data_IF_073652141662
#
_entry.id   IF_073652141662
#
_cell.length_a   1.000
_cell.length_b   1.000
_cell.length_c   1.000
_cell.angle_alpha   90.00
_cell.angle_beta   90.00
_cell.angle_gamma   90.00
#
_symmetry.space_group_name_H-M   'P 1'
#
loop_
_entity.id
_entity.type
_entity.pdbx_description
1 polymer ?
#
# COMPACT_ATOMS: atom_id res chain seq x y z
N UNK A 1 -13.86 0.34 2.73
CA UNK A 1 -15.28 1.25 3.63
C UNK A 1 -14.85 2.44 4.00
N UNK A 2 -16.12 3.47 3.77
CA UNK A 2 -15.78 5.05 4.26
C UNK A 2 -15.96 4.38 5.62
N UNK A 3 -15.06 5.63 6.65
CA UNK A 3 -15.77 5.68 7.94
C UNK A 3 -16.95 6.01 8.13
N UNK A 4 -17.30 5.61 8.77
CA UNK A 4 -18.93 5.68 9.36
C UNK A 4 -18.87 6.18 10.82
N UNK A 5 -20.30 6.73 11.00
CA UNK A 5 -20.55 7.60 12.80
C UNK A 5 -21.80 7.50 12.82
N UNK A 6 -22.51 6.71 13.77
CA UNK A 6 -23.81 7.11 14.13
C UNK A 6 -23.90 8.71 15.32
N UNK A 7 -24.47 9.58 15.28
CA UNK A 7 -24.19 10.74 16.27
C UNK A 7 -24.97 10.47 17.71
N UNK A 8 -24.20 10.88 18.34
CA UNK A 8 -24.91 10.49 20.06
C UNK A 8 -24.50 11.84 20.48
N UNK A 9 -25.38 12.56 21.94
CA UNK A 9 -25.90 13.07 22.45
C UNK A 9 -24.56 14.29 22.09
N UNK A 10 -24.25 15.51 22.33
CA UNK A 10 -23.28 16.16 22.86
C UNK A 10 -22.18 16.35 21.99
N UNK A 11 -22.61 15.31 20.59
CA UNK A 11 -21.44 15.64 19.36
C UNK A 11 -21.93 16.69 18.64
N UNK A 12 -20.47 17.52 17.90
CA UNK A 12 -20.34 18.46 16.95
C UNK A 12 -19.47 18.25 16.13
N UNK A 13 -19.76 18.71 14.82
CA UNK A 13 -19.02 17.74 13.74
C UNK A 13 -17.78 18.34 13.92
N UNK A 14 -16.83 19.73 14.80
CA UNK A 14 -15.43 20.02 15.12
C UNK A 14 -15.46 19.00 15.70
N UNK A 15 -15.57 18.70 17.02
CA UNK A 15 -14.85 17.08 17.70
C UNK A 15 -14.91 16.38 16.66
N UNK A 16 -16.23 15.69 16.12
CA UNK A 16 -16.31 14.39 15.65
C UNK A 16 -15.20 14.78 14.03
N UNK A 17 -14.78 15.77 13.57
CA UNK A 17 -13.19 16.22 12.55
C UNK A 17 -12.04 16.46 13.46
N UNK A 18 -11.90 16.89 14.26
CA UNK A 18 -10.54 16.45 15.02
C UNK A 18 -10.71 15.20 15.74
N UNK A 19 -11.45 13.97 15.61
CA UNK A 19 -11.42 12.97 16.17
C UNK A 19 -11.32 12.23 15.10
N UNK A 20 -11.64 12.37 14.25
CA UNK A 20 -11.45 11.67 12.62
C UNK A 20 -10.35 11.86 11.73
N UNK A 21 -10.29 13.17 11.63
CA UNK A 21 -9.10 13.73 10.36
C UNK A 21 -7.80 14.29 11.13
N UNK A 22 -8.30 14.70 12.94
CA UNK A 22 -7.13 15.38 13.75
C UNK A 22 -7.23 16.73 13.15
N UNK A 23 -8.20 17.70 12.17
CA UNK A 23 -8.48 18.75 12.80
C UNK A 23 -9.92 19.16 12.36
N UNK A 24 -9.90 20.07 13.11
CA UNK A 24 -11.74 20.50 13.74
C UNK A 24 -11.95 21.28 12.53
N UNK A 25 -11.10 21.84 11.71
CA UNK A 25 -11.56 22.63 10.39
C UNK A 25 -11.68 21.89 9.28
N UNK A 26 -11.78 20.71 9.52
CA UNK A 26 -12.18 19.56 8.25
C UNK A 26 -13.68 19.30 8.46
N UNK A 27 -14.80 19.94 9.34
CA UNK A 27 -16.20 19.47 9.43
C UNK A 27 -16.97 19.97 8.51
N UNK A 28 -16.86 21.06 7.02
CA UNK A 28 -17.69 21.83 6.72
C UNK A 28 -17.27 19.91 5.43
N UNK A 29 -16.32 19.55 5.54
CA UNK A 29 -16.19 17.90 4.75
C UNK A 29 -17.14 16.95 5.28
N UNK A 30 -17.31 16.91 6.63
CA UNK A 30 -18.61 16.04 6.99
C UNK A 30 -19.68 16.57 6.80
N UNK A 31 -19.93 17.89 7.09
CA UNK A 31 -21.02 18.10 6.44
C UNK A 31 -21.62 18.55 4.81
N UNK A 32 -20.78 18.64 3.92
CA UNK A 32 -21.01 18.24 2.79
C UNK A 32 -21.51 17.18 2.23
N UNK A 33 -20.82 16.12 2.91
CA UNK A 33 -20.75 14.56 2.51
C UNK A 33 -22.06 13.89 3.21
N UNK A 34 -22.30 14.54 4.74
CA UNK A 34 -23.56 14.22 5.42
C UNK A 34 -24.87 15.10 4.60
N UNK A 35 -25.34 15.65 3.51
CA UNK A 35 -25.87 16.33 3.46
C UNK A 35 -26.63 17.28 4.45
N UNK A 36 -25.67 18.27 5.11
CA UNK A 36 -26.19 18.80 6.26
C UNK A 36 -25.93 20.15 6.27
N UNK A 37 -27.30 21.40 6.37
CA UNK A 37 -27.13 22.34 5.57
C UNK A 37 -26.76 23.55 6.55
N UNK A 38 -27.03 23.03 7.96
CA UNK A 38 -26.65 23.62 9.20
C UNK A 38 -25.72 22.86 10.26
N UNK A 39 -24.44 23.16 9.87
CA UNK A 39 -23.47 22.07 10.58
C UNK A 39 -23.61 22.22 12.24
N UNK A 40 -24.14 23.41 12.86
CA UNK A 40 -24.09 23.86 14.26
C UNK A 40 -25.59 22.30 14.90
N UNK A 41 -26.62 22.16 14.26
CA UNK A 41 -27.85 21.34 14.09
C UNK A 41 -26.94 19.67 13.53
N UNK A 42 -26.69 19.07 14.73
CA UNK A 42 -26.66 17.90 14.57
C UNK A 42 -27.40 16.88 15.19
N UNK A 43 -28.13 15.98 14.49
CA UNK A 43 -29.05 15.64 15.20
C UNK A 43 -28.43 13.83 15.82
N UNK A 44 -29.26 13.61 17.16
CA UNK A 44 -28.72 12.44 17.44
C UNK A 44 -29.05 10.88 16.92
N UNK A 45 -28.63 10.10 16.47
CA UNK A 45 -28.94 8.86 15.79
C UNK A 45 -28.88 9.36 14.14
N UNK A 46 -28.20 10.41 13.69
CA UNK A 46 -27.77 10.68 11.89
C UNK A 46 -26.66 9.71 11.98
N UNK A 47 -26.49 9.24 10.92
CA UNK A 47 -25.55 8.57 9.87
C UNK A 47 -24.75 9.50 9.27
N UNK A 48 -23.38 9.27 9.13
CA UNK A 48 -22.23 10.50 8.77
C UNK A 48 -21.02 9.46 8.53
N UNK A 49 -20.85 9.95 7.55
CA UNK A 49 -19.43 9.62 6.66
C UNK A 49 -18.34 10.21 6.32
N UNK A 50 -16.97 10.28 6.93
CA UNK A 50 -15.91 10.91 6.63
C UNK A 50 -15.03 10.04 6.17
N UNK A 51 -15.56 10.75 4.27
CA UNK A 51 -14.44 10.72 3.12
C UNK A 51 -12.88 11.33 3.85
N UNK A 52 -12.23 10.04 2.67
CA UNK A 52 -10.76 10.88 2.69
C UNK A 52 -10.93 11.98 2.05
N UNK A 53 -9.18 12.66 1.32
CA UNK A 53 -9.57 14.03 0.76
C UNK A 53 -7.99 14.60 0.57
N UNK A 54 -7.98 15.17 -0.08
CA UNK A 54 -6.22 16.32 -0.62
C UNK A 54 -7.09 17.64 -0.21
N UNK A 55 -5.78 17.98 0.26
CA UNK A 55 -5.39 19.43 0.57
C UNK A 55 -5.07 20.38 -1.18
N UNK A 56 -5.43 20.75 -1.55
CA UNK A 56 -5.22 21.77 -2.72
C UNK A 56 -4.55 23.07 -2.79
N UNK A 57 -3.96 23.47 -2.94
CA UNK A 57 -3.30 24.92 -3.01
C UNK A 57 -3.69 25.54 -4.49
N UNK A 58 -4.50 25.92 -3.96
CA UNK A 58 -5.22 27.26 -5.55
C UNK A 58 -4.14 27.83 -6.40
N UNK A 59 -3.44 27.47 -7.25
CA UNK A 59 -3.07 27.95 -8.33
C UNK A 59 -3.59 29.13 -8.91
N UNK A 60 -2.37 30.20 -9.81
CA UNK A 60 -2.76 31.85 -10.87
C UNK A 60 -4.11 30.94 -11.69
N UNK A 61 -5.39 31.62 -11.46
CA UNK A 61 -6.26 30.85 -12.55
C UNK A 61 -7.16 29.87 -12.44
N UNK A 62 -6.82 29.08 -11.31
CA UNK A 62 -7.70 27.91 -10.52
C UNK A 62 -9.00 28.65 -10.62
N UNK A 63 -10.27 28.20 -10.84
CA UNK A 63 -11.67 28.47 -10.50
C UNK A 63 -12.07 27.18 -9.95
N UNK A 64 -13.14 26.67 -9.04
CA UNK A 64 -13.50 26.09 -8.78
C UNK A 64 -14.36 24.64 -9.53
N UNK A 65 -14.64 25.06 -11.10
CA UNK A 65 -15.29 24.78 -11.96
C UNK A 65 -14.05 23.74 -12.85
N UNK A 66 -13.30 24.78 -13.17
CA UNK A 66 -11.62 23.83 -13.93
C UNK A 66 -11.08 22.97 -12.71
N UNK A 67 -11.30 23.08 -11.42
CA UNK A 67 -10.91 21.80 -10.72
C UNK A 67 -11.69 20.83 -10.18
N UNK A 68 -13.01 21.05 -10.28
CA UNK A 68 -13.86 20.06 -10.50
C UNK A 68 -14.01 18.94 -11.54
N UNK A 69 -13.62 19.85 -12.99
CA UNK A 69 -13.05 18.75 -13.87
C UNK A 69 -12.07 17.94 -13.78
N UNK A 70 -10.74 19.02 -12.98
CA UNK A 70 -9.68 18.36 -13.05
C UNK A 70 -9.82 16.85 -12.09
N UNK A 71 -10.19 17.34 -11.00
CA UNK A 71 -10.15 16.18 -9.76
C UNK A 71 -11.46 15.58 -10.23
N UNK A 72 -12.61 15.38 -10.60
CA UNK A 72 -14.33 14.81 -10.91
C UNK A 72 -14.04 14.19 -11.85
N UNK A 73 -13.96 15.11 -12.90
CA UNK A 73 -13.59 14.90 -14.33
C UNK A 73 -15.16 15.56 -14.94
N UNK A 74 -15.71 16.44 -13.72
CA UNK A 74 -16.96 17.11 -14.41
C UNK A 74 -16.96 18.23 -13.29
N UNK A 75 -17.08 19.64 -13.96
CA UNK A 75 -17.11 20.58 -14.15
C UNK A 75 -18.46 21.05 -12.91
N UNK A 76 -19.71 20.70 -13.22
CA UNK A 76 -20.64 20.76 -12.19
C UNK A 76 -20.68 20.08 -10.73
N UNK A 77 -19.60 19.39 -10.69
CA UNK A 77 -18.78 19.06 -9.16
C UNK A 77 -18.49 20.06 -8.56
N UNK A 78 -18.64 21.27 -8.74
CA UNK A 78 -17.50 22.23 -8.39
C UNK A 78 -18.11 23.11 -6.96
N UNK A 79 -19.61 22.67 -6.16
CA UNK A 79 -20.41 22.98 -5.43
C UNK A 79 -19.61 22.02 -4.45
N UNK A 80 -19.29 20.74 -4.56
CA UNK A 80 -18.38 20.23 -3.82
C UNK A 80 -17.19 20.37 -3.28
N UNK A 81 -16.52 21.10 -4.03
CA UNK A 81 -15.29 21.49 -3.56
C UNK A 81 -15.80 22.69 -2.68
N UNK A 82 -16.37 23.76 -3.00
CA UNK A 82 -16.47 24.53 -1.71
C UNK A 82 -17.61 24.44 -0.64
N UNK A 83 -18.23 23.50 -0.27
CA UNK A 83 -18.94 22.90 0.77
C UNK A 83 -17.63 21.99 1.41
N UNK A 84 -17.33 21.24 0.60
CA UNK A 84 -15.96 20.98 1.70
C UNK A 84 -14.88 21.61 1.83
N UNK A 85 -14.83 22.61 1.50
CA UNK A 85 -13.74 23.69 1.42
C UNK A 85 -14.49 24.76 2.66
N UNK A 86 -16.05 24.82 3.26
CA UNK A 86 -15.99 25.81 3.79
C UNK A 86 -17.04 27.08 2.85
N UNK A 87 -16.05 26.63 1.99
CA UNK A 87 -16.96 28.00 1.22
C UNK A 87 -18.08 28.48 0.21
N UNK A 88 -18.75 29.70 -0.31
CA UNK A 88 -19.79 29.59 -0.98
C UNK A 88 -19.39 29.08 -2.57
N UNK A 89 -20.52 28.62 -3.21
CA UNK A 89 -20.62 28.11 -4.52
C UNK A 89 -19.92 29.23 -5.97
N UNK A 90 -20.31 30.57 -5.37
CA UNK A 90 -19.63 31.29 -5.97
C UNK A 90 -18.35 32.55 -5.54
N UNK A 91 -17.64 31.40 -4.92
CA UNK A 91 -16.83 31.96 -4.47
C UNK A 91 -15.33 31.86 -5.19
N UNK A 92 -15.05 32.96 -5.52
CA UNK A 92 -13.45 33.40 -6.12
C UNK A 92 -12.39 33.01 -5.59
N UNK A 93 -11.42 32.13 -6.18
CA UNK A 93 -10.62 31.54 -5.38
C UNK A 93 -9.46 32.46 -5.35
N UNK A 94 -8.49 32.26 -4.27
CA UNK A 94 -7.54 33.49 -4.25
C UNK A 94 -5.80 32.42 -4.37
N UNK A 95 -4.54 32.66 -5.33
CA UNK A 95 -3.49 32.22 -5.34
C UNK A 95 -2.77 31.34 -4.18
N UNK A 96 -2.78 30.43 -3.60
CA UNK A 96 -2.47 30.25 -2.39
C UNK A 96 -3.31 29.45 -1.08
N UNK A 97 -4.20 29.88 -1.60
CA UNK A 97 -5.98 29.52 -0.58
C UNK A 97 -6.06 27.77 -0.59
N UNK A 98 -6.21 27.14 0.53
CA UNK A 98 -6.36 25.66 0.86
C UNK A 98 -7.46 25.05 0.31
N UNK A 99 -8.34 24.42 -0.41
CA UNK A 99 -9.32 24.08 -0.87
C UNK A 99 -9.12 21.79 0.12
N UNK A 100 -9.99 21.35 -0.04
CA UNK A 100 -10.18 20.38 0.42
C UNK A 100 -10.83 19.74 -0.59
N UNK A 101 -10.53 18.51 -1.18
CA UNK A 101 -11.32 17.72 -2.43
C UNK A 101 -11.61 16.75 -1.92
N UNK A 102 -12.72 16.46 -2.06
CA UNK A 102 -13.36 14.79 -1.48
C UNK A 102 -12.59 13.97 -2.22
N UNK A 103 -12.49 13.02 -1.67
CA UNK A 103 -12.27 11.55 -2.72
C UNK A 103 -13.24 10.78 -2.48
N UNK A 104 -14.00 10.62 -3.77
CA UNK A 104 -14.85 10.09 -4.79
C UNK A 104 -14.70 8.97 -5.46
N UNK A 105 -15.78 8.01 -5.41
CA UNK A 105 -15.62 7.30 -6.53
C UNK A 105 -17.24 7.14 -7.63
N UNK A 106 -17.09 7.28 -9.13
CA UNK A 106 -18.49 7.48 -9.68
C UNK A 106 -18.74 5.64 -10.00
N UNK A 107 -19.92 5.54 -9.70
CA UNK A 107 -20.80 4.25 -9.64
C UNK A 107 -21.83 4.38 -10.89
N UNK A 108 -21.39 3.76 -12.01
CA UNK A 108 -22.66 2.94 -12.77
C UNK A 108 -23.71 2.30 -12.28
N UNK A 109 -24.93 3.12 -11.80
CA UNK A 109 -25.87 1.81 -11.27
C UNK A 109 -26.04 0.49 -12.42
N UNK A 110 -26.18 -0.65 -11.63
CA UNK A 110 -26.76 -1.68 -12.56
C UNK A 110 -27.76 -2.42 -12.39
N UNK A 111 -27.96 -3.12 -13.19
CA UNK A 111 -29.38 -4.15 -12.90
C UNK A 111 -29.35 -4.51 -11.70
N UNK A 112 -30.56 -4.28 -10.74
CA UNK A 112 -30.98 -5.07 -9.70
C UNK A 112 -30.51 -4.07 -8.47
N UNK A 113 -29.55 -2.42 -9.12
CA UNK A 113 -28.90 -2.13 -7.49
C UNK A 113 -30.31 -1.68 -6.93
N UNK A 114 -29.81 -1.09 -5.64
CA UNK A 114 -30.99 0.10 -5.26
C UNK A 114 -30.20 0.48 -4.08
N UNK A 115 -30.48 1.66 -3.62
CA UNK A 115 -29.32 2.97 -2.80
C UNK A 115 -29.26 2.15 -1.36
N UNK A 116 -29.83 0.98 -1.08
CA UNK A 116 -29.50 0.49 0.19
C UNK A 116 -28.58 -0.63 0.04
N UNK A 117 -28.44 -1.36 -0.83
CA UNK A 117 -27.71 -2.59 -1.71
C UNK A 117 -26.33 -1.90 -1.47
N UNK A 118 -26.34 -0.53 -2.64
CA UNK A 118 -24.86 0.55 -2.76
C UNK A 118 -24.73 0.92 -1.58
N UNK A 119 -25.47 1.37 -0.39
CA UNK A 119 -24.96 1.65 1.10
C UNK A 119 -24.01 0.45 2.01
N UNK A 120 -24.83 -0.74 1.76
CA UNK A 120 -24.39 -1.69 2.21
C UNK A 120 -22.93 -2.18 1.84
N UNK A 121 -22.65 -1.99 0.38
CA UNK A 121 -21.59 -2.44 -0.35
C UNK A 121 -20.43 -1.22 0.18
N UNK A 122 -20.80 -0.18 0.12
CA UNK A 122 -19.92 1.19 0.19
C UNK A 122 -19.59 1.25 1.33
N UNK A 123 -20.55 1.28 2.28
CA UNK A 123 -20.66 2.11 3.55
C UNK A 123 -20.97 1.07 4.76
N UNK A 124 -20.63 -0.17 4.28
CA UNK A 124 -20.90 -1.37 5.39
C UNK A 124 -22.36 -1.35 6.14
N UNK A 125 -23.08 -0.34 5.80
CA UNK A 125 -24.26 -0.60 6.34
C UNK A 125 -25.80 -0.06 5.59
N UNK A 126 -26.66 -0.50 5.25
CA UNK A 126 -27.53 -0.04 4.37
C UNK A 126 -28.46 0.89 4.63
N UNK A 127 -28.60 1.31 6.44
CA UNK A 127 -29.20 2.41 6.67
C UNK A 127 -28.39 3.61 6.07
N UNK A 128 -27.57 3.67 5.94
CA UNK A 128 -26.32 5.30 5.14
C UNK A 128 -27.17 5.53 3.87
N UNK A 129 -27.93 4.51 2.72
CA UNK A 129 -28.41 5.00 1.63
C UNK A 129 -28.78 6.67 1.70
N UNK A 130 -29.70 7.00 3.07
CA UNK A 130 -30.10 8.62 2.40
C UNK A 130 -28.31 9.50 2.03
N UNK A 131 -27.46 9.15 2.24
CA UNK A 131 -26.04 9.76 2.20
C UNK A 131 -25.54 9.60 0.79
N UNK A 132 -26.14 8.83 0.23
CA UNK A 132 -26.25 8.55 -1.02
C UNK A 132 -26.94 9.29 -2.26
N UNK A 133 -28.51 9.19 -1.21
CA UNK A 133 -29.44 9.82 -2.04
C UNK A 133 -29.19 11.37 -2.27
N UNK A 134 -28.56 11.69 -1.05
CA UNK A 134 -28.85 13.52 -0.88
C UNK A 134 -27.26 14.00 -2.03
N UNK A 135 -26.50 12.83 -1.52
CA UNK A 135 -25.73 13.60 -2.73
C UNK A 135 -25.81 13.92 -4.10
N UNK A 136 -26.14 12.83 -4.48
CA UNK A 136 -27.32 12.77 -5.80
C UNK A 136 -28.28 13.17 -6.33
N UNK A 137 -29.12 14.28 -5.49
CA UNK A 137 -30.08 15.08 -5.52
C UNK A 137 -30.98 13.94 -5.82
N UNK A 138 -31.46 12.40 -5.20
CA UNK A 138 -32.19 11.96 -5.45
C UNK A 138 -33.46 11.73 -4.84
N UNK A 139 -33.98 12.17 -5.60
CA UNK A 139 -35.68 12.64 -3.88
C UNK A 139 -36.66 11.53 -3.74
N UNK A 140 -36.18 10.14 -4.72
CA UNK A 140 -37.12 9.28 -4.23
C UNK A 140 -36.18 8.18 -4.01
N UNK A 141 -35.75 7.75 -3.50
CA UNK A 141 -34.60 6.65 -2.82
C UNK A 141 -34.87 5.42 -3.57
N UNK A 142 -36.02 4.93 -3.75
CA UNK A 142 -36.68 3.62 -4.18
C UNK A 142 -36.55 3.40 -5.72
N UNK A 143 -36.03 4.63 -6.63
CA UNK A 143 -36.22 4.50 -8.04
C UNK A 143 -34.92 5.25 -7.88
N UNK A 144 -34.04 4.16 -8.63
CA UNK A 144 -32.72 4.76 -8.97
C UNK A 144 -32.37 3.97 -10.90
N UNK A 145 -31.77 4.89 -12.08
CA UNK A 145 -32.17 4.29 -13.27
C UNK A 145 -30.87 3.84 -13.52
N UNK A 146 -31.06 2.15 -14.26
CA UNK A 146 -30.23 1.71 -14.36
C UNK A 146 -28.87 2.62 -15.53
N UNK A 147 -27.20 2.23 -15.74
CA UNK A 147 -26.94 3.69 -16.39
C UNK A 147 -26.68 4.96 -15.76
N UNK A 148 -27.22 5.13 -14.54
CA UNK A 148 -26.94 6.73 -14.02
C UNK A 148 -25.96 6.60 -13.40
N UNK A 149 -25.23 7.79 -13.32
CA UNK A 149 -23.51 7.81 -12.44
C UNK A 149 -24.21 8.14 -11.10
N UNK A 150 -23.76 7.74 -9.74
CA UNK A 150 -23.63 8.28 -8.91
C UNK A 150 -22.25 8.56 -8.49
N UNK A 151 -22.21 9.35 -7.58
CA UNK A 151 -21.45 9.77 -6.48
C UNK A 151 -21.46 9.30 -5.60
N UNK A 152 -20.05 8.68 -5.12
CA UNK A 152 -20.64 7.97 -3.54
C UNK A 152 -18.93 7.99 -3.13
N UNK A 153 -19.19 9.21 -1.54
CA UNK A 153 -17.43 9.70 -1.02
C UNK A 153 -16.80 8.15 -0.95
N UNK A 154 -15.75 8.08 -1.47
CA UNK A 154 -14.66 7.10 -1.11
C UNK A 154 -13.88 7.53 0.33
N UNK A 155 -13.54 6.21 1.04
CA UNK A 155 -12.61 6.23 2.25
C UNK A 155 -11.85 5.19 1.67
N UNK A 156 -10.70 4.94 2.48
CA UNK A 156 -9.58 3.91 2.31
C UNK A 156 -10.32 3.12 3.27
N UNK A 157 -10.53 1.99 3.27
CA UNK A 157 -11.11 0.66 4.37
C UNK A 157 -10.88 -0.61 4.24
N UNK A 158 -11.75 -1.27 4.47
CA UNK A 158 -11.65 -2.63 4.96
C UNK A 158 -11.64 -3.18 3.43
N UNK A 159 -11.43 -4.52 3.19
CA UNK A 159 -11.05 -5.61 1.79
C UNK A 159 -10.58 -6.70 2.32
N UNK A 160 -10.38 -7.33 1.32
CA UNK A 160 -9.49 -8.66 1.25
C UNK A 160 -9.49 -9.29 2.63
N UNK A 161 -9.69 -9.61 3.41
CA UNK A 161 -10.17 -9.95 4.83
C UNK A 161 -9.47 -9.08 5.74
N UNK A 162 -8.68 -7.49 5.28
CA UNK A 162 -8.07 -6.72 6.26
C UNK A 162 -9.08 -6.16 6.76
N UNK A 163 -9.48 -5.81 8.05
CA UNK A 163 -9.78 -4.86 8.52
C UNK A 163 -8.71 -3.56 8.87
N UNK A 164 -9.25 -2.20 9.17
CA UNK A 164 -8.18 -1.25 9.40
C UNK A 164 -8.65 -1.07 11.03
N UNK A 165 -8.10 -1.17 12.25
CA UNK A 165 -7.89 -1.02 13.55
C UNK A 165 -7.23 0.42 13.81
N UNK A 166 -5.85 0.17 13.27
CA UNK A 166 -5.34 1.76 13.54
C UNK A 166 -4.83 2.72 12.53
N UNK A 167 -4.82 3.66 12.35
CA UNK A 167 -4.16 4.63 10.78
C UNK A 167 -3.47 6.12 11.20
N UNK A 168 -2.86 6.33 10.39
CA UNK A 168 -2.85 8.28 10.63
C UNK A 168 -2.21 8.29 8.98
N UNK A 169 -2.77 9.33 8.61
CA UNK A 169 -3.10 9.72 7.21
C UNK A 169 -2.08 11.46 7.63
N UNK A 170 -2.01 11.51 8.58
CA UNK A 170 -2.06 13.10 8.86
C UNK A 170 -0.49 14.06 8.22
N UNK A 171 0.61 12.72 8.10
CA UNK A 171 1.70 13.44 7.32
C UNK A 171 1.33 13.37 5.66
N UNK A 172 1.95 14.64 5.08
CA UNK A 172 2.03 14.74 3.40
C UNK A 172 2.15 13.90 2.66
N UNK A 173 3.06 13.04 3.12
CA UNK A 173 3.90 11.92 2.29
C UNK A 173 3.00 9.98 3.00
N UNK A 174 3.86 10.15 4.18
CA UNK A 174 3.86 8.92 5.08
C UNK A 174 2.86 8.52 5.71
N UNK A 175 1.97 7.50 5.25
CA UNK A 175 0.69 7.30 5.36
C UNK A 175 0.63 5.75 6.32
N UNK A 176 0.23 5.62 7.59
CA UNK A 176 0.63 4.30 8.16
C UNK A 176 -1.09 3.77 8.55
N UNK A 177 -1.07 2.63 8.73
CA UNK A 177 -2.28 1.47 9.08
C UNK A 177 -1.54 -0.05 9.67
N UNK A 178 -2.68 0.00 10.41
CA UNK A 178 -2.48 -1.36 11.42
C UNK A 178 -4.05 -2.14 10.70
N UNK A 179 -3.91 -3.21 10.80
CA UNK A 179 -4.59 -4.36 9.88
C UNK A 179 -5.32 -5.31 11.06
N UNK A 180 -6.51 -6.18 11.85
CA UNK A 180 -7.03 -6.78 12.38
C UNK A 180 -7.12 -7.82 10.75
N UNK A 181 -6.68 -9.23 10.85
CA UNK A 181 -6.48 -10.37 10.14
C UNK A 181 -6.80 -11.76 10.25
N UNK A 182 -7.17 -12.59 10.06
CA UNK A 182 -6.90 -13.69 9.89
C UNK A 182 -5.73 -14.72 10.09
N UNK A 183 -4.84 -13.77 8.77
CA UNK A 183 -3.82 -14.35 8.39
C UNK A 183 -2.46 -14.37 9.54
N UNK A 184 -2.48 -13.40 10.22
CA UNK A 184 -1.33 -13.03 11.41
C UNK A 184 -2.25 -12.69 12.38
N UNK A 185 -1.08 -13.73 13.79
CA UNK A 185 -1.95 -13.19 15.01
C UNK A 185 -1.92 -11.69 16.05
N UNK A 186 -1.98 -11.27 14.98
CA UNK A 186 -1.69 -9.52 16.10
C UNK A 186 -1.67 -8.35 14.54
N UNK A 187 -2.15 -7.11 14.66
CA UNK A 187 -2.13 -6.23 14.14
C UNK A 187 -0.86 -5.84 13.27
N UNK A 188 -0.62 -6.18 12.01
CA UNK A 188 0.68 -5.89 11.35
C UNK A 188 0.37 -4.56 10.58
N UNK A 189 1.30 -3.75 10.69
CA UNK A 189 1.42 -2.59 10.25
C UNK A 189 2.26 -2.48 8.47
N UNK A 190 1.30 -1.20 8.13
CA UNK A 190 2.52 -1.04 6.84
C UNK A 190 2.11 0.39 6.55
N UNK A 191 3.15 0.74 6.06
CA UNK A 191 3.42 2.34 5.94
C UNK A 191 3.48 2.41 4.22
N UNK A 192 2.54 3.62 3.90
CA UNK A 192 2.59 3.70 2.85
C UNK A 192 3.13 5.27 1.98
N UNK A 193 4.12 5.29 1.99
CA UNK A 193 4.81 6.46 1.04
C UNK A 193 4.10 7.12 0.08
N UNK A 194 3.50 8.33 0.09
CA UNK A 194 2.98 8.67 -1.69
C UNK A 194 4.03 10.06 -1.96
N UNK A 195 4.18 9.80 -3.53
CA UNK A 195 4.59 11.07 -3.99
C UNK A 195 3.93 12.04 -3.88
N UNK A 196 5.06 13.46 -3.55
CA UNK A 196 4.31 14.55 -2.97
C UNK A 196 3.40 15.20 -3.89
N UNK A 197 3.07 15.05 -5.24
CA UNK A 197 2.43 15.18 -5.84
C UNK A 197 0.89 14.78 -5.61
N UNK A 198 0.44 13.14 -4.78
CA UNK A 198 -0.33 12.12 -4.80
C UNK A 198 -2.01 13.30 -4.66
N UNK A 199 -2.04 13.74 -3.65
CA UNK A 199 -2.78 14.90 -3.24
C UNK A 199 -3.31 15.97 -4.71
N UNK A 200 -2.28 16.48 -5.37
CA UNK A 200 -2.96 17.63 -6.18
C UNK A 200 -2.97 16.90 -7.37
N UNK A 201 -2.37 16.12 -8.14
CA UNK A 201 -2.20 15.92 -9.38
C UNK A 201 -3.49 14.94 -9.89
N UNK A 202 -4.30 14.49 -9.26
CA UNK A 202 -5.60 13.41 -9.55
C UNK A 202 -4.53 12.09 -10.38
N UNK A 203 -3.44 12.11 -10.30
CA UNK A 203 -2.39 11.11 -11.19
C UNK A 203 -2.94 9.27 -10.74
N UNK A 204 -2.67 8.28 -11.14
CA UNK A 204 -2.39 7.00 -10.59
C UNK A 204 -1.04 6.94 -10.88
N UNK A 205 -0.46 5.87 -10.38
CA UNK A 205 0.80 6.20 -10.03
C UNK A 205 0.95 4.39 -9.75
N UNK A 206 2.61 4.06 -10.20
CA UNK A 206 3.73 2.86 -10.22
C UNK A 206 3.72 2.84 -8.72
N UNK A 207 3.67 1.16 -8.36
CA UNK A 207 3.98 1.28 -6.75
C UNK A 207 5.24 0.22 -6.48
N UNK A 208 5.95 0.26 -5.71
CA UNK A 208 7.00 -0.36 -5.16
C UNK A 208 6.85 -1.06 -3.54
N UNK A 209 6.88 -2.32 -4.03
CA UNK A 209 6.71 -3.20 -2.33
C UNK A 209 7.83 -2.71 -1.84
N UNK A 210 7.97 -2.89 -0.84
CA UNK A 210 9.67 -2.41 -0.43
C UNK A 210 9.72 -3.14 1.18
N UNK A 211 10.45 -4.55 1.35
CA UNK A 211 10.80 -5.81 2.21
C UNK A 211 11.39 -5.45 3.13
N UNK A 212 11.21 -5.41 4.37
CA UNK A 212 12.30 -5.25 5.89
C UNK A 212 13.39 -6.29 5.89
N UNK A 213 14.65 -6.72 6.42
CA UNK A 213 15.22 -7.47 6.96
C UNK A 213 14.63 -8.32 8.18
N UNK A 214 15.42 -8.90 8.80
CA UNK A 214 15.38 -10.05 9.68
C UNK A 214 14.97 -8.55 11.07
N UNK A 215 14.51 -9.25 12.29
CA UNK A 215 14.43 -8.40 13.41
C UNK A 215 14.51 -6.57 13.16
N UNK A 216 13.59 -6.46 11.99
CA UNK A 216 13.12 -5.28 11.87
C UNK A 216 11.17 -5.38 11.47
N UNK A 217 10.70 -4.08 11.16
CA UNK A 217 9.20 -3.90 10.84
C UNK A 217 9.31 -2.78 10.04
N UNK A 218 7.62 -2.71 9.67
CA UNK A 218 7.53 -1.44 8.90
C UNK A 218 7.65 -0.59 8.97
N UNK A 219 8.65 -0.16 9.81
CA UNK A 219 8.99 1.51 10.17
C UNK A 219 10.56 1.40 9.78
N UNK A 220 11.56 0.39 9.31
CA UNK A 220 12.64 0.51 9.36
C UNK A 220 12.93 1.55 8.27
N UNK A 221 11.85 1.62 7.09
CA UNK A 221 12.75 2.38 5.80
C UNK A 221 12.29 4.09 6.28
N UNK A 222 11.59 4.25 7.18
CA UNK A 222 10.85 5.39 7.45
C UNK A 222 12.35 5.47 8.36
N UNK A 223 13.29 4.91 9.48
CA UNK A 223 13.92 5.63 10.12
C UNK A 223 15.29 5.34 8.94
N UNK A 224 15.63 4.47 7.82
CA UNK A 224 16.86 4.43 7.01
C UNK A 224 16.46 5.82 6.10
N UNK A 225 15.62 6.74 6.23
CA UNK A 225 15.28 7.94 5.27
C UNK A 225 15.19 7.75 4.29
N UNK A 226 14.07 7.42 3.87
CA UNK A 226 13.29 6.57 2.76
C UNK A 226 12.59 7.74 2.08
N UNK A 227 12.21 8.93 2.85
CA UNK A 227 11.74 9.71 2.59
C UNK A 227 12.21 10.74 1.62
N UNK A 228 13.68 11.40 2.02
CA UNK A 228 14.24 11.87 1.35
C UNK A 228 14.60 11.18 0.13
N UNK A 229 15.24 9.69 0.40
CA UNK A 229 15.48 8.95 -0.74
C UNK A 229 14.27 8.94 -2.06
N UNK A 230 13.40 9.02 -1.72
CA UNK A 230 12.25 9.18 -2.95
C UNK A 230 11.24 10.34 -2.72
N UNK A 231 12.15 11.75 -2.58
CA UNK A 231 11.53 13.10 -2.60
C UNK A 231 11.42 13.62 -4.41
N UNK A 232 10.22 13.92 -4.84
CA UNK A 232 10.11 13.98 -6.11
C UNK A 232 10.05 12.92 -6.98
N UNK A 233 10.13 11.25 -6.51
CA UNK A 233 9.79 10.84 -7.71
C UNK A 233 8.54 10.30 -7.68
N UNK A 234 7.54 10.18 -8.70
CA UNK A 234 6.24 9.67 -8.98
C UNK A 234 5.95 8.54 -8.88
N UNK A 235 6.22 7.69 -7.72
CA UNK A 235 5.98 6.13 -7.13
C UNK A 235 5.48 5.90 -5.60
N UNK A 236 4.66 5.44 -5.83
CA UNK A 236 4.14 5.02 -4.31
C UNK A 236 5.15 3.45 -3.74
N UNK A 237 5.39 4.07 -2.29
CA UNK A 237 6.39 3.26 -1.52
C UNK A 237 5.20 2.34 -0.55
N UNK A 238 4.77 0.92 -0.67
CA UNK A 238 4.20 0.14 0.60
C UNK A 238 5.69 -0.19 1.45
N UNK A 239 5.40 0.03 2.18
CA UNK A 239 6.25 -1.19 3.19
C UNK A 239 5.56 -1.93 4.30
N UNK A 240 5.48 -2.81 4.23
CA UNK A 240 4.30 -3.64 5.07
C UNK A 240 5.85 -4.48 6.04
N UNK A 241 5.13 -4.74 7.17
CA UNK A 241 5.52 -5.78 8.23
C UNK A 241 5.37 -7.19 7.57
N UNK A 242 6.63 -7.65 8.06
CA UNK A 242 6.97 -9.17 7.26
C UNK A 242 7.65 -10.04 8.28
N UNK A 243 6.74 -9.58 9.67
CA UNK A 243 7.78 -10.24 11.17
C UNK A 243 9.12 -10.19 11.09
N UNK A 244 9.64 -10.71 12.54
CA UNK A 244 10.65 -10.73 13.17
C UNK A 244 11.79 -11.67 12.24
N UNK A 245 11.23 -12.65 11.90
CA UNK A 245 11.90 -13.79 10.62
C UNK A 245 10.74 -14.19 10.39
N UNK A 246 9.66 -13.92 9.24
CA UNK A 246 8.60 -14.31 8.82
C UNK A 246 8.87 -14.83 7.45
N UNK A 247 10.32 -14.60 7.18
CA UNK A 247 10.84 -15.10 5.75
C UNK A 247 9.81 -14.36 4.88
N UNK A 248 8.87 -13.74 4.32
CA UNK A 248 7.74 -13.78 3.66
C UNK A 248 6.87 -14.97 3.20
N UNK A 249 6.78 -15.56 4.52
CA UNK A 249 6.07 -16.95 3.90
C UNK A 249 5.05 -17.44 5.17
N UNK A 250 4.52 -18.40 4.54
CA UNK A 250 3.61 -18.94 4.90
C UNK A 250 4.16 -20.34 6.00
N UNK A 251 4.45 -20.47 6.80
CA UNK A 251 5.29 -21.52 7.90
C UNK A 251 4.35 -22.88 7.63
N UNK A 252 5.35 -23.88 7.72
CA UNK A 252 4.49 -25.31 7.87
C UNK A 252 4.54 -25.68 9.06
N UNK A 253 4.73 -25.10 10.28
CA UNK A 253 4.51 -25.13 11.64
C UNK A 253 4.37 -23.86 12.24
N UNK A 254 3.56 -23.59 13.48
CA UNK A 254 3.23 -22.77 14.26
C UNK A 254 3.10 -23.30 15.55
N UNK A 255 3.58 -22.68 16.36
CA UNK A 255 2.86 -22.92 17.78
C UNK A 255 2.15 -21.40 18.69
N UNK A 256 2.11 -20.09 17.80
CA UNK A 256 1.59 -19.39 18.25
C UNK A 256 0.65 -19.13 17.66
N UNK A 257 -0.12 -19.63 16.54
CA UNK A 257 -1.36 -19.27 15.97
C UNK A 257 -0.68 -19.19 14.52
N UNK A 258 -1.86 -18.11 13.40
CA UNK A 258 -1.50 -17.70 12.23
C UNK A 258 0.26 -16.25 11.85
N UNK A 259 1.09 -17.15 11.54
CA UNK A 259 2.14 -16.14 10.89
C UNK A 259 2.23 -15.90 9.24
N UNK A 260 1.30 -16.12 8.82
CA UNK A 260 0.82 -16.62 7.18
C UNK A 260 0.99 -14.96 6.66
N UNK A 261 2.40 -14.91 6.43
CA UNK A 261 3.15 -13.93 5.92
C UNK A 261 2.51 -13.36 4.38
N UNK A 262 3.16 -14.44 3.69
CA UNK A 262 2.70 -14.53 2.53
C UNK A 262 1.07 -14.67 1.67
N UNK A 263 0.63 -15.28 2.43
CA UNK A 263 -1.33 -14.83 2.69
C UNK A 263 -1.32 -13.54 3.04
N UNK A 264 -0.61 -12.68 3.83
CA UNK A 264 -0.86 -11.52 3.81
C UNK A 264 -0.18 -10.37 3.18
N UNK A 265 0.86 -10.57 2.69
CA UNK A 265 0.79 -9.41 1.55
C UNK A 265 0.40 -9.58 0.06
N UNK A 266 0.08 -11.09 -0.22
CA UNK A 266 0.11 -11.34 -1.82
C UNK A 266 -1.63 -11.18 -2.01
N UNK A 267 -2.47 -12.16 -1.17
CA UNK A 267 -3.83 -12.05 -1.23
C UNK A 267 -4.57 -10.96 -0.42
N UNK A 268 -4.61 -10.22 0.21
CA UNK A 268 -4.79 -9.31 1.04
C UNK A 268 -4.13 -7.93 0.58
N UNK A 269 -2.81 -7.58 1.06
CA UNK A 269 -1.97 -5.93 1.11
C UNK A 269 -2.50 -5.79 -0.11
N UNK A 270 -1.67 -6.48 -1.13
CA UNK A 270 -1.16 -6.36 -2.73
C UNK A 270 -3.00 -5.44 -3.33
N UNK A 271 -4.03 -6.32 -3.35
CA UNK A 271 -5.30 -6.29 -3.76
C UNK A 271 -5.51 -4.89 -2.52
N UNK A 272 -5.53 -4.59 -1.75
CA UNK A 272 -6.18 -3.85 -0.61
C UNK A 272 -5.40 -2.31 -1.30
N UNK A 273 -4.37 -2.18 -1.44
CA UNK A 273 -3.68 -1.31 -2.16
C UNK A 273 -3.90 -0.67 -3.10
N UNK A 274 -4.45 -1.54 -4.19
CA UNK A 274 -4.75 -0.89 -5.28
C UNK A 274 -6.28 -0.55 -5.11
N UNK A 275 -7.48 -1.13 -4.43
CA UNK A 275 -8.38 -0.50 -4.27
C UNK A 275 -8.68 0.68 -3.72
N UNK A 276 -7.39 1.02 -2.17
CA UNK A 276 -7.16 2.26 -1.67
C UNK A 276 -6.58 3.03 -2.18
N UNK A 277 -5.97 3.11 -3.00
CA UNK A 277 -4.73 4.48 -3.79
C UNK A 277 -4.73 4.15 -5.21
N UNK A 278 -4.69 5.38 -5.78
CA UNK A 278 -4.47 5.67 -7.10
C UNK A 278 -3.22 4.73 -8.06
N UNK A 279 -3.07 3.33 -7.77
CA UNK A 279 -2.29 2.50 -8.70
C UNK A 279 -2.39 2.10 -9.91
N UNK A 280 -1.55 1.58 -10.92
CA UNK A 280 -1.73 0.85 -11.80
C UNK A 280 -1.98 -0.55 -11.08
N UNK A 281 -2.60 -1.40 -11.61
CA UNK A 281 -3.13 -2.49 -10.70
C UNK A 281 -2.50 -3.81 -11.82
N UNK A 282 -1.79 -3.73 -12.98
CA UNK A 282 -1.08 -4.42 -13.81
C UNK A 282 0.18 -4.54 -13.43
N UNK A 283 0.84 -5.52 -14.20
CA UNK A 283 2.00 -6.31 -14.26
C UNK A 283 3.03 -5.07 -14.04
N UNK A 284 3.06 -4.20 -14.92
CA UNK A 284 4.05 -2.82 -15.70
C UNK A 284 4.00 -1.70 -14.75
N UNK A 285 2.99 -1.87 -13.56
CA UNK A 285 2.56 -0.77 -12.58
C UNK A 285 3.17 -1.46 -11.23
N UNK A 286 4.12 -2.54 -10.81
CA UNK A 286 4.29 -2.51 -10.07
C UNK A 286 6.08 -3.35 -9.74
N UNK A 287 6.72 -2.70 -8.74
CA UNK A 287 7.67 -3.65 -8.79
C UNK A 287 7.38 -3.71 -6.84
N UNK A 288 8.83 -5.10 -6.78
CA UNK A 288 8.87 -5.63 -5.40
C UNK A 288 10.58 -5.35 -5.07
N UNK A 289 10.69 -4.80 -3.74
CA UNK A 289 12.21 -5.09 -3.86
C UNK A 289 12.37 -5.10 -1.63
N UNK A 290 13.44 -5.42 -1.80
CA UNK A 290 13.98 -5.61 -0.61
C UNK A 290 15.06 -5.89 0.12
N UNK A 291 15.93 -5.83 1.12
CA UNK A 291 16.84 -5.77 2.08
C UNK A 291 16.96 -7.27 3.12
N UNK A 292 17.74 -7.69 2.82
CA UNK A 292 18.20 -9.05 3.26
C UNK A 292 17.11 -10.26 3.25
N UNK A 293 16.26 -10.62 4.45
CA UNK A 293 15.27 -11.31 4.84
C UNK A 293 14.22 -10.99 3.62
N UNK A 294 14.19 -9.59 3.49
CA UNK A 294 13.18 -9.19 2.32
C UNK A 294 13.43 -9.03 1.25
N UNK A 295 14.88 -9.20 0.84
CA UNK A 295 15.56 -9.35 -0.75
C UNK A 295 15.03 -10.78 -0.77
N UNK A 296 15.35 -11.21 -0.05
CA UNK A 296 14.64 -13.34 -0.41
C UNK A 296 13.39 -12.93 -0.67
N UNK A 297 12.14 -12.18 0.26
CA UNK A 297 11.09 -12.19 -0.26
C UNK A 297 10.76 -11.82 -1.52
N UNK A 298 11.21 -10.56 -1.82
CA UNK A 298 11.23 -10.20 -3.40
C UNK A 298 11.58 -10.59 -4.28
N UNK A 299 12.63 -11.85 -4.31
CA UNK A 299 12.87 -12.79 -5.29
C UNK A 299 12.17 -13.78 -5.37
N UNK A 300 11.80 -14.20 -4.42
CA UNK A 300 10.11 -15.45 -4.46
C UNK A 300 9.19 -15.05 -4.97
N UNK A 301 8.95 -13.47 -4.34
CA UNK A 301 7.61 -13.53 -4.77
C UNK A 301 7.96 -13.08 -6.44
N UNK A 302 8.56 -12.18 -6.98
CA UNK A 302 8.56 -12.04 -8.31
C UNK A 302 8.94 -13.14 -9.11
N UNK A 303 9.24 -14.71 -8.45
CA UNK A 303 9.24 -16.23 -8.84
C UNK A 303 7.67 -16.35 -8.98
N UNK A 304 7.55 -16.84 -8.23
CA UNK A 304 6.38 -17.23 -7.45
C UNK A 304 5.02 -16.86 -8.29
N UNK A 305 4.71 -15.35 -8.08
CA UNK A 305 3.69 -14.54 -8.77
C UNK A 305 4.05 -13.60 -9.88
N UNK A 306 4.78 -14.48 -11.02
CA UNK A 306 5.41 -14.00 -11.97
C UNK A 306 4.76 -13.01 -12.89
N UNK A 307 3.23 -12.98 -12.93
CA UNK A 307 2.95 -11.86 -13.09
C UNK A 307 2.12 -10.43 -12.67
N UNK A 308 2.51 -10.43 -11.81
CA UNK A 308 2.40 -9.19 -10.69
C UNK A 308 3.20 -8.24 -10.78
N UNK A 309 5.09 -8.45 -10.92
CA UNK A 309 5.88 -7.67 -11.14
C UNK A 309 6.21 -7.53 -12.12
N UNK A 310 6.88 -6.18 -12.51
CA UNK A 310 8.00 -6.14 -13.75
C UNK A 310 8.94 -5.69 -13.40
N UNK A 311 9.34 -5.03 -11.98
CA UNK A 311 10.59 -4.97 -11.57
C UNK A 311 10.78 -5.91 -10.25
N UNK A 312 12.36 -6.41 -9.98
CA UNK A 312 12.59 -6.89 -8.40
C UNK A 312 13.97 -6.64 -8.28
N UNK A 313 13.80 -6.31 -7.09
CA UNK A 313 15.18 -6.05 -6.27
C UNK A 313 15.47 -6.57 -5.20
N UNK A 314 17.20 -6.94 -5.16
CA UNK A 314 17.44 -8.09 -3.99
C UNK A 314 18.67 -6.86 -3.15
N UNK A 315 18.20 -6.29 -1.87
CA UNK A 315 19.84 -5.43 -1.34
C UNK A 315 20.19 -6.71 0.00
N UNK A 316 21.39 -7.70 -0.89
CA UNK A 316 21.90 -8.79 0.77
C UNK A 316 20.70 -9.60 0.67
N UNK A 317 19.74 -9.80 -0.36
CA UNK A 317 18.96 -10.82 0.01
C UNK A 317 19.55 -12.47 -0.39
N UNK A 318 19.42 -13.52 0.23
CA UNK A 318 19.85 -15.04 -0.37
C UNK A 318 19.23 -15.30 -1.75
N UNK A 319 19.30 -15.71 -2.52
CA UNK A 319 18.51 -16.34 -3.50
C UNK A 319 18.88 -17.87 -3.87
N UNK A 320 19.23 -18.22 -2.92
CA UNK A 320 19.33 -19.84 -2.81
C UNK A 320 18.91 -20.50 -1.74
N UNK A 321 18.29 -21.33 -1.93
CA UNK A 321 17.65 -21.83 -0.51
C UNK A 321 17.94 -23.46 -0.56
N UNK A 322 18.89 -23.76 -1.49
CA UNK A 322 19.53 -25.63 -2.08
C UNK A 322 21.12 -25.04 -1.38
N UNK A 323 21.34 -24.24 -2.01
CA UNK A 323 22.91 -24.33 -1.67
C UNK A 323 23.52 -24.45 -0.37
N UNK A 324 24.65 -24.92 -0.22
CA UNK A 324 25.61 -25.22 0.95
C UNK A 324 24.92 -25.96 1.99
N UNK A 325 24.50 -27.19 1.40
CA UNK A 325 23.30 -27.86 2.10
C UNK A 325 21.92 -27.23 2.78
N UNK A 326 21.94 -26.47 1.98
CA UNK A 326 20.35 -25.73 2.17
C UNK A 326 20.53 -24.32 3.82
N UNK A 327 21.39 -24.42 4.32
CA UNK A 327 22.02 -23.03 4.72
C UNK A 327 20.53 -22.13 4.93
N UNK A 328 20.35 -21.99 4.06
CA UNK A 328 19.45 -20.52 4.64
C UNK A 328 18.03 -20.88 4.52
N UNK A 329 17.55 -22.36 4.04
CA UNK A 329 16.45 -22.68 4.99
C UNK A 329 16.71 -23.63 6.47
N UNK A 330 17.99 -23.93 6.43
CA UNK A 330 18.30 -23.98 8.05
C UNK A 330 18.60 -23.00 8.87
N UNK A 331 18.58 -21.84 8.26
CA UNK A 331 18.73 -20.34 8.89
C UNK A 331 17.38 -19.68 9.26
N UNK A 332 16.44 -19.92 8.38
CA UNK A 332 14.69 -19.63 8.38
C UNK A 332 14.36 -20.36 9.10
N UNK A 333 14.09 -21.27 9.34
CA UNK A 333 13.57 -22.09 9.94
C UNK A 333 14.25 -22.20 11.46
N UNK A 334 15.37 -21.51 11.94
CA UNK A 334 16.00 -21.27 13.30
C UNK A 334 15.66 -20.23 13.90
N UNK A 335 15.23 -19.24 12.95
CA UNK A 335 15.16 -18.20 13.26
C UNK A 335 13.89 -17.82 13.57
N UNK A 336 13.24 -18.35 12.86
CA UNK A 336 11.67 -17.81 12.55
C UNK A 336 11.16 -18.48 13.86
N UNK A 337 11.95 -19.97 14.43
CA UNK A 337 11.55 -20.87 15.20
C UNK A 337 11.98 -20.13 17.01
N UNK A 338 12.66 -19.36 16.98
CA UNK A 338 13.28 -18.22 18.24
C UNK A 338 12.20 -17.54 18.14
N UNK A 339 12.16 -16.79 16.92
CA UNK A 339 11.29 -14.98 16.97
C UNK A 339 9.95 -15.16 16.99
N UNK A 340 9.51 -16.16 16.44
CA UNK A 340 7.99 -15.81 15.01
C UNK A 340 6.75 -16.81 15.78
N UNK A 341 7.58 -18.22 15.60
CA UNK A 341 7.12 -19.76 15.52
C UNK A 341 6.75 -20.30 16.49
N UNK A 342 7.55 -20.12 18.04
CA UNK A 342 7.55 -21.04 19.33
C UNK A 342 8.32 -22.28 19.35
N UNK A 343 9.19 -22.63 18.03
CA UNK A 343 9.64 -23.99 17.71
C UNK A 343 9.18 -24.34 16.58
N UNK A 344 7.92 -23.79 15.95
CA UNK A 344 7.49 -23.54 14.68
C UNK A 344 8.84 -23.68 13.90
N UNK A 345 8.16 -24.01 11.98
CA UNK A 345 9.08 -24.09 11.25
C UNK A 345 8.56 -23.66 9.87
N UNK A 346 9.28 -22.89 8.90
CA UNK A 346 9.05 -22.05 7.93
C UNK A 346 8.65 -23.31 6.76
N UNK A 347 9.87 -24.12 6.77
CA UNK A 347 10.24 -25.18 5.88
C UNK A 347 9.76 -26.72 5.86
N UNK A 348 9.54 -26.95 7.27
CA UNK A 348 9.78 -28.20 8.18
C UNK A 348 11.18 -28.29 8.87
N UNK A 349 10.98 -29.56 9.35
CA UNK A 349 11.98 -30.07 9.95
C UNK A 349 11.35 -31.45 11.14
N UNK A 350 12.07 -32.85 11.08
CA UNK A 350 14.02 -32.80 10.39
C UNK A 350 13.36 -32.90 9.10
N UNK A 351 12.57 -33.26 8.12
CA UNK A 351 12.63 -33.16 6.97
C UNK A 351 11.84 -31.96 6.54
N UNK A 352 12.46 -31.14 5.27
CA UNK A 352 11.77 -30.16 4.42
C UNK A 352 10.43 -30.34 4.01
N UNK A 353 9.56 -29.66 3.97
CA UNK A 353 8.56 -30.09 2.62
C UNK A 353 9.18 -29.32 1.54
N UNK A 354 9.65 -29.97 0.51
CA UNK A 354 10.49 -30.38 -0.42
C UNK A 354 9.41 -29.11 -1.85
N UNK A 355 8.34 -29.49 -1.21
CA UNK A 355 7.44 -28.62 -2.61
C UNK A 355 7.89 -27.07 -2.50
N UNK A 356 7.43 -26.86 -1.38
CA UNK A 356 7.25 -25.33 -0.50
C UNK A 356 8.81 -24.77 -0.27
N UNK A 357 10.06 -25.64 -0.42
CA UNK A 357 11.53 -25.14 -0.57
C UNK A 357 11.63 -24.52 -2.50
N UNK A 358 10.56 -25.89 -3.15
CA UNK A 358 11.12 -25.30 -4.78
C UNK A 358 10.69 -24.54 -5.09
N UNK A 359 9.47 -23.97 -4.30
CA UNK A 359 8.23 -22.82 -4.61
C UNK A 359 8.73 -21.75 -4.62
N UNK A 360 9.71 -21.83 -3.43
CA UNK A 360 10.09 -20.75 -2.54
C UNK A 360 11.74 -20.56 -3.15
N UNK A 361 11.97 -21.20 -4.08
CA UNK A 361 13.91 -21.13 -4.29
C UNK A 361 14.22 -20.10 -5.25
N UNK A 362 14.30 -19.27 -5.62
CA UNK A 362 14.53 -18.09 -7.04
C UNK A 362 15.31 -18.98 -7.96
N UNK A 363 16.38 -19.68 -7.30
CA UNK A 363 17.67 -20.17 -8.25
C UNK A 363 16.73 -21.55 -9.42
N UNK A 364 15.53 -22.03 -8.69
CA UNK A 364 14.90 -23.07 -9.29
C UNK A 364 13.52 -22.49 -10.35
N UNK A 365 13.34 -20.75 -10.61
CA UNK A 365 12.80 -20.22 -11.07
C UNK A 365 13.23 -19.05 -11.94
N UNK A 366 13.79 -19.99 -12.22
CA UNK A 366 14.81 -19.00 -13.00
C UNK A 366 13.75 -18.46 -14.48
N UNK A 367 13.14 -19.49 -15.21
CA UNK A 367 12.24 -18.84 -16.34
C UNK A 367 11.47 -17.49 -16.17
N UNK A 368 10.96 -17.79 -14.74
CA UNK A 368 9.77 -16.50 -14.08
C UNK A 368 10.76 -15.57 -14.41
N UNK A 369 11.92 -14.84 -14.43
CA UNK A 369 12.32 -14.15 -14.22
C UNK A 369 12.50 -12.92 -15.72
N UNK A 370 12.43 -13.66 -16.63
CA UNK A 370 11.98 -12.93 -17.88
C UNK A 370 10.91 -11.81 -18.16
N UNK A 371 11.67 -11.04 -18.85
CA UNK A 371 10.50 -9.33 -18.91
C UNK A 371 10.74 -8.86 -17.57
N UNK A 372 11.46 -8.74 -16.83
CA UNK A 372 11.26 -7.98 -15.70
C UNK A 372 12.78 -7.47 -15.42
N UNK A 373 12.97 -6.36 -15.01
CA UNK A 373 14.17 -5.88 -14.54
C UNK A 373 14.24 -6.23 -13.21
N UNK A 374 15.80 -6.69 -13.08
CA UNK A 374 16.27 -7.43 -12.14
C UNK A 374 17.82 -6.64 -11.39
N UNK A 375 17.93 -6.39 -10.32
CA UNK A 375 18.94 -5.53 -9.83
C UNK A 375 18.69 -6.37 -8.45
N UNK A 376 20.22 -6.78 -8.56
CA UNK A 376 20.88 -7.69 -7.12
C UNK A 376 22.37 -7.07 -6.79
N UNK A 377 22.58 -6.04 -5.70
CA UNK A 377 23.17 -5.86 -4.81
C UNK A 377 23.89 -6.72 -3.58
N UNK A 378 24.79 -7.11 -3.12
CA UNK A 378 25.70 -7.49 -2.29
C UNK A 378 26.93 -6.78 -1.75
N UNK A 379 27.07 -7.05 -0.42
CA UNK A 379 28.42 -6.15 0.43
C UNK A 379 29.68 -7.61 -0.37
N UNK A 380 30.90 -7.05 -0.05
CA UNK A 380 31.80 -7.83 -0.51
C UNK A 380 32.83 -7.88 0.64
N UNK A 381 32.92 -7.19 1.86
CA UNK A 381 33.41 -7.30 2.70
C UNK A 381 33.05 -7.53 4.32
N UNK A 382 32.47 -8.16 4.36
CA UNK A 382 31.73 -8.43 5.76
C UNK A 382 32.71 -7.98 6.78
N UNK A 383 31.98 -7.70 8.31
CA UNK A 383 32.60 -7.30 9.36
C UNK A 383 33.48 -8.83 9.72
N UNK A 384 34.91 -9.06 9.76
CA UNK A 384 35.55 -10.13 10.19
C UNK A 384 35.05 -10.16 11.93
N UNK A 385 34.87 -8.80 12.74
CA UNK A 385 34.80 -8.82 14.07
C UNK A 385 33.11 -9.60 14.33
N UNK A 386 31.97 -9.48 13.36
CA UNK A 386 30.62 -10.00 13.95
C UNK A 386 30.71 -10.75 12.71
N UNK A 387 30.63 -12.18 13.58
CA UNK A 387 30.04 -13.22 13.06
C UNK A 387 29.12 -13.75 12.12
N UNK A 388 28.09 -12.94 12.73
CA UNK A 388 26.74 -12.80 11.49
C UNK A 388 26.58 -12.22 10.75
N UNK A 389 27.48 -11.06 10.47
CA UNK A 389 27.98 -10.72 9.00
C UNK A 389 28.50 -11.26 8.59
N UNK A 390 29.70 -11.71 8.72
CA UNK A 390 30.76 -12.37 7.92
C UNK A 390 30.08 -13.85 7.04
N UNK A 391 29.35 -14.59 8.21
CA UNK A 391 28.53 -15.45 7.30
C UNK A 391 27.51 -15.27 6.80
N UNK A 392 26.45 -14.36 6.96
CA UNK A 392 25.85 -13.80 6.36
C UNK A 392 25.31 -13.62 4.89
N UNK A 393 26.66 -12.44 4.60
CA UNK A 393 26.80 -12.04 3.63
C UNK A 393 27.66 -12.77 2.78
N UNK A 394 28.62 -13.73 3.46
CA UNK A 394 29.42 -14.55 2.42
C UNK A 394 28.36 -15.25 1.60
N UNK A 395 27.59 -15.91 2.60
CA UNK A 395 26.36 -16.75 2.06
C UNK A 395 25.23 -16.00 0.70
N UNK A 396 25.01 -14.71 1.08
CA UNK A 396 24.32 -14.00 0.08
C UNK A 396 25.05 -14.00 -1.08
N UNK A 397 26.01 -13.41 -0.38
CA UNK A 397 27.07 -12.89 -1.83
C UNK A 397 26.86 -14.17 -3.00
N UNK A 398 27.57 -15.50 -2.36
CA UNK A 398 27.61 -16.39 -2.89
C UNK A 398 26.35 -17.18 -3.59
N UNK A 399 25.18 -17.18 -2.86
CA UNK A 399 23.81 -17.41 -3.71
C UNK A 399 23.49 -16.33 -4.72
N UNK A 400 23.46 -14.85 -4.72
CA UNK A 400 23.37 -14.18 -5.73
C UNK A 400 24.07 -14.32 -6.70
N UNK A 401 25.47 -14.68 -6.55
CA UNK A 401 26.52 -14.95 -7.54
C UNK A 401 25.82 -16.57 -8.33
N UNK A 402 25.25 -17.50 -7.63
CA UNK A 402 24.42 -18.96 -8.42
C UNK A 402 23.17 -17.85 -9.12
N UNK A 403 22.77 -17.42 -8.67
CA UNK A 403 21.51 -16.89 -9.38
C UNK A 403 22.07 -16.10 -10.60
N UNK A 404 22.33 -15.17 -10.37
CA UNK A 404 23.44 -14.49 -11.76
C UNK A 404 23.65 -15.36 -12.65
N UNK A 405 24.62 -16.51 -12.32
CA UNK A 405 25.43 -17.00 -12.87
C UNK A 405 23.85 -17.84 -14.11
N UNK A 406 23.16 -18.43 -13.40
CA UNK A 406 21.75 -19.35 -13.84
C UNK A 406 21.15 -18.49 -14.77
N UNK A 407 20.53 -16.36 -14.33
CA UNK A 407 20.20 -15.85 -15.34
C UNK A 407 21.22 -15.28 -16.60
N UNK A 408 22.17 -15.34 -16.47
CA UNK A 408 23.56 -15.26 -17.42
C UNK A 408 23.26 -16.32 -18.80
N UNK A 409 23.12 -17.69 -18.10
CA UNK A 409 22.81 -18.70 -18.82
C UNK A 409 21.69 -18.93 -19.51
N UNK A 410 20.83 -18.73 -19.01
CA UNK A 410 19.13 -18.28 -19.43
C UNK A 410 18.93 -16.96 -20.31
N UNK A 411 20.10 -16.32 -20.84
CA UNK A 411 19.50 -15.29 -21.60
C UNK A 411 18.98 -14.28 -21.04
N UNK A 412 18.51 -13.89 -19.12
CA UNK A 412 18.19 -12.99 -19.00
C UNK A 412 19.14 -11.56 -18.50
N UNK A 413 18.35 -11.03 -18.86
CA UNK A 413 18.93 -9.16 -18.50
C UNK A 413 19.13 -9.32 -16.98
N UNK A 414 20.05 -8.66 -16.70
CA UNK A 414 19.95 -8.60 -14.86
C UNK A 414 21.19 -7.53 -14.80
N UNK A 415 20.95 -6.30 -13.86
CA UNK A 415 21.96 -5.61 -12.50
C UNK A 415 23.06 -6.03 -11.61
N UNK A 416 23.98 -6.50 -11.72
CA UNK A 416 24.24 -7.27 -10.40
C UNK A 416 25.47 -5.77 -9.83
N UNK A 417 25.58 -5.47 -8.75
CA UNK A 417 26.15 -4.78 -7.83
C UNK A 417 27.36 -5.76 -6.68
N UNK A 418 28.21 -5.66 -6.98
CA UNK A 418 29.06 -5.84 -5.60
C UNK A 418 30.35 -4.70 -5.03
N UNK A 419 29.88 -4.47 -3.95
CA UNK A 419 30.25 -3.12 -3.20
C UNK A 419 31.13 -3.64 -1.76
N UNK A 420 32.09 -2.67 -1.22
CA UNK A 420 32.60 -2.61 -0.64
C UNK A 420 31.60 -2.69 1.04
N UNK A 421 32.30 -3.56 2.01
CA UNK A 421 31.82 -3.55 3.10
C UNK A 421 30.71 -4.51 3.24
N UNK A 422 29.89 -4.91 4.60
CA UNK A 422 29.25 -6.25 4.91
C UNK A 422 27.54 -5.60 4.88
N UNK A 423 26.54 -6.44 5.47
CA UNK A 423 25.28 -6.34 5.19
C UNK A 423 24.34 -5.51 6.21
N UNK A 424 24.40 -4.29 5.55
CA UNK A 424 23.61 -3.42 5.88
C UNK A 424 23.17 -2.38 4.58
N UNK A 425 22.08 -1.99 4.85
CA UNK A 425 21.02 -1.12 3.76
C UNK A 425 22.03 -0.01 3.62
N UNK A 426 21.84 0.18 1.72
CA UNK A 426 22.84 0.87 1.19
C UNK A 426 21.63 2.54 0.68
N UNK A 427 21.96 3.36 1.20
CA UNK A 427 21.21 4.52 0.22
C UNK A 427 21.31 5.05 -1.06
N UNK A 428 22.73 4.98 -1.35
CA UNK A 428 23.26 5.58 -2.75
C UNK A 428 22.65 4.42 -3.47
N UNK A 429 22.83 2.96 -3.27
CA UNK A 429 22.85 2.46 -4.50
C UNK A 429 20.87 1.99 -4.30
N UNK A 430 20.16 2.08 -3.46
CA UNK A 430 19.10 2.06 -3.54
C UNK A 430 18.64 3.13 -4.38
N UNK A 431 19.22 4.99 -4.45
CA UNK A 431 18.85 5.58 -5.53
C UNK A 431 18.81 4.78 -6.89
N UNK A 432 19.37 4.51 -6.94
CA UNK A 432 20.00 4.22 -8.14
C UNK A 432 19.60 2.93 -8.70
N UNK A 433 18.97 1.98 -7.87
CA UNK A 433 18.09 1.06 -7.73
C UNK A 433 16.45 1.92 -8.59
N UNK A 434 15.99 2.67 -7.62
CA UNK A 434 14.76 3.03 -7.22
C UNK A 434 14.81 4.16 -8.88
N UNK A 435 16.02 4.67 -9.43
CA UNK A 435 15.68 5.26 -10.61
C UNK A 435 15.19 4.09 -11.59
N UNK A 436 15.76 2.82 -11.85
CA UNK A 436 15.98 1.36 -12.80
C UNK A 436 14.81 1.82 -12.38
N UNK A 437 13.56 1.44 -11.37
CA UNK A 437 12.58 0.98 -11.36
C UNK A 437 11.14 1.73 -11.97
N UNK A 438 11.41 2.90 -11.51
CA UNK A 438 10.95 4.13 -12.21
C UNK A 438 10.93 4.01 -13.39
N UNK A 439 12.22 3.87 -14.40
CA UNK A 439 12.31 3.73 -15.67
C UNK A 439 11.35 2.36 -16.33
N UNK A 440 11.47 1.27 -15.48
CA UNK A 440 10.72 0.09 -16.20
C UNK A 440 9.16 0.22 -15.83
N UNK A 441 9.05 0.80 -15.05
CA UNK A 441 7.50 0.90 -14.83
C UNK A 441 6.82 1.56 -15.71
N UNK A 442 5.50 1.54 -15.81
CA UNK A 442 4.72 2.49 -16.64
C UNK A 442 4.56 3.86 -15.67
N UNK A 443 4.61 5.19 -16.35
CA UNK A 443 4.92 5.97 -15.78
C UNK A 443 3.95 6.98 -15.43
N UNK A 444 3.33 7.74 -13.99
CA UNK A 444 2.21 8.37 -13.55
C UNK A 444 1.89 9.09 -14.18
N UNK A 445 0.50 9.06 -14.91
CA UNK A 445 -0.39 9.58 -15.77
C UNK A 445 -1.78 9.66 -15.18
N UNK A 446 -2.41 11.08 -15.67
CA UNK A 446 -4.25 11.06 -14.84
C UNK A 446 -5.06 9.90 -15.24
N UNK A 447 -5.63 9.52 -14.38
CA UNK A 447 -6.22 8.19 -14.08
C UNK A 447 -7.14 7.82 -15.52
N UNK A 448 -6.98 6.85 -16.68
CA UNK A 448 -7.79 6.93 -17.82
C UNK A 448 -9.23 7.30 -17.34
N UNK A 449 -9.97 7.83 -17.90
CA UNK A 449 -11.81 8.11 -17.83
C UNK A 449 -12.35 6.80 -18.47
#
# INVERSE_FOLDING_TARGET
MIRTHTVVAGETLSALALRFYGDAELYPLIAAAGGIDDPDVLAVGRHLIFPDFTRYRAAPGDTLPSLATRFYGDADLAWLIARASGLPESAVLTPGQELIIADLTRYTVAPADTLSALASHFYGDASFYPLIADVNGIADPSVIDVGTELIIFAGRGDGFGLHIVDRNENDPRLWYYRFQTSAIGWNPGVNVLLPSDYRTSGRTYPVLYLFHGGDQDFRFFDFAGIRELTAGKPIIVVMPDGGRAGWYSNPVSSFVGPRNWETFHIAQLLPWIDANFRTFAEYDGRAVGGFSMGGFGALKYAAKYYGHFASVSSHSGPASLRRDYGLVVHWANITSAVLDLAGGTVYGAPLWEQRRVSADNPVERIGSYRNKRIFLLAGTSPDPLNWFDSVNETQVLAGQREFRGHLSAAGIPHEAHEVPGGHFFRPDMFVVDLDGIIARLRPASPSPL
#
